data_IF_743128779637
#
_entry.id   IF_743128779637
#
_cell.length_a   1.000
_cell.length_b   1.000
_cell.length_c   1.000
_cell.angle_alpha   90.00
_cell.angle_beta   90.00
_cell.angle_gamma   90.00
#
_symmetry.space_group_name_H-M   'P 1'
#
loop_
_entity.id
_entity.type
_entity.pdbx_description
1 polymer ?
#
# COMPACT_ATOMS: atom_id res chain seq x y z
N UNK A 1 -11.92 4.57 -0.57
CA UNK A 1 -13.32 4.65 0.26
C UNK A 1 -12.86 4.30 1.51
N UNK A 2 -13.16 5.04 2.59
CA UNK A 2 -12.94 4.87 3.77
C UNK A 2 -13.01 3.86 4.47
N UNK A 3 -12.03 3.24 5.65
CA UNK A 3 -12.21 1.85 6.16
C UNK A 3 -13.22 2.07 7.31
N UNK A 4 -14.10 3.32 7.84
CA UNK A 4 -15.21 3.69 8.75
C UNK A 4 -16.52 3.16 8.21
N UNK A 5 -16.01 2.63 6.75
CA UNK A 5 -17.56 1.73 6.41
C UNK A 5 -17.26 0.12 6.60
N UNK A 6 -15.71 -0.18 7.03
CA UNK A 6 -15.19 -1.79 7.23
C UNK A 6 -15.74 -2.09 8.79
N UNK A 7 -15.91 -0.42 9.64
CA UNK A 7 -16.41 -1.23 11.07
C UNK A 7 -18.15 -2.03 11.29
N UNK A 8 -18.41 -1.26 10.39
CA UNK A 8 -20.09 -1.74 10.68
C UNK A 8 -21.08 -2.89 9.82
N UNK A 9 -19.57 -3.44 9.25
CA UNK A 9 -20.62 -4.63 8.24
C UNK A 9 -20.12 -5.68 8.97
N UNK A 10 -20.98 -6.91 8.63
CA UNK A 10 -21.32 -8.07 9.54
C UNK A 10 -20.17 -8.82 8.50
N UNK A 11 -19.88 -9.94 9.02
CA UNK A 11 -19.20 -10.84 8.20
C UNK A 11 -19.22 -11.22 6.99
N UNK A 12 -20.45 -11.59 6.99
CA UNK A 12 -21.03 -12.14 5.47
C UNK A 12 -20.77 -10.88 4.44
N UNK A 13 -21.11 -9.67 5.16
CA UNK A 13 -21.18 -8.32 4.09
C UNK A 13 -19.58 -8.43 3.80
N UNK A 14 -19.09 -8.62 4.49
CA UNK A 14 -17.49 -8.02 4.58
C UNK A 14 -16.35 -9.16 3.47
N UNK A 15 -17.14 -10.56 3.38
CA UNK A 15 -17.11 -11.70 2.28
C UNK A 15 -17.59 -11.18 1.14
N UNK A 16 -18.47 -10.73 0.60
CA UNK A 16 -19.19 -10.05 -0.59
C UNK A 16 -18.69 -9.30 -0.77
N UNK A 17 -17.97 -7.72 -0.11
CA UNK A 17 -16.88 -7.18 -0.48
C UNK A 17 -15.95 -7.70 -1.41
N UNK A 18 -15.26 -8.31 -0.64
CA UNK A 18 -14.08 -8.28 -0.98
C UNK A 18 -14.16 -9.75 -2.17
N UNK A 19 -15.03 -10.48 -2.81
CA UNK A 19 -15.35 -11.05 -3.87
C UNK A 19 -15.60 -10.25 -5.18
N UNK A 20 -16.23 -8.71 -4.33
CA UNK A 20 -16.87 -8.66 -5.54
C UNK A 20 -15.61 -7.07 -5.96
N UNK A 21 -14.92 -6.69 -4.87
CA UNK A 21 -13.92 -6.31 -5.13
C UNK A 21 -12.35 -7.07 -6.07
N UNK A 22 -12.38 -8.21 -5.77
CA UNK A 22 -11.09 -9.01 -6.82
C UNK A 22 -12.39 -9.66 -7.93
N UNK A 23 -13.44 -9.61 -8.27
CA UNK A 23 -13.83 -9.74 -9.32
C UNK A 23 -13.69 -8.81 -10.17
N UNK A 24 -13.88 -7.11 -9.90
CA UNK A 24 -14.31 -5.83 -10.29
C UNK A 24 -13.13 -5.45 -10.52
N UNK A 25 -11.90 -5.51 -9.77
CA UNK A 25 -10.97 -4.35 -9.54
C UNK A 25 -9.63 -4.65 -10.99
N UNK A 26 -9.54 -3.76 -11.41
CA UNK A 26 -8.02 -4.10 -12.05
C UNK A 26 -7.03 -4.45 -11.41
N UNK A 27 -6.93 -3.90 -10.65
CA UNK A 27 -5.23 -4.43 -9.64
C UNK A 27 -5.36 -5.50 -9.46
N UNK A 28 -6.57 -6.62 -9.45
CA UNK A 28 -6.76 -8.07 -9.23
C UNK A 28 -6.45 -8.84 -10.57
N UNK A 29 -6.10 -8.11 -11.91
CA UNK A 29 -5.96 -8.75 -13.06
C UNK A 29 -4.84 -9.93 -13.24
N UNK A 30 -5.33 -11.04 -13.69
CA UNK A 30 -4.44 -12.14 -13.65
C UNK A 30 -3.78 -12.76 -12.20
N UNK A 31 -4.29 -11.96 -10.94
CA UNK A 31 -3.95 -12.59 -9.55
C UNK A 31 -4.75 -14.09 -9.45
N UNK A 32 -4.20 -15.14 -9.09
CA UNK A 32 -4.71 -16.22 -8.83
C UNK A 32 -5.20 -16.54 -7.32
N UNK A 33 -5.94 -17.27 -6.68
CA UNK A 33 -5.76 -17.37 -5.29
C UNK A 33 -6.46 -18.76 -4.89
N UNK A 34 -5.51 -19.63 -4.13
CA UNK A 34 -6.24 -20.71 -3.65
C UNK A 34 -6.83 -20.24 -2.44
N UNK A 35 -7.34 -19.37 -1.96
CA UNK A 35 -7.99 -19.52 -0.71
C UNK A 35 -9.40 -18.28 -0.98
N UNK A 36 -9.91 -18.48 -0.24
CA UNK A 36 -11.70 -17.72 -0.32
C UNK A 36 -11.50 -16.60 0.13
N UNK A 37 -12.21 -15.70 0.03
CA UNK A 37 -12.89 -14.26 0.61
C UNK A 37 -12.99 -14.47 2.11
N UNK A 38 -14.10 -16.00 2.30
CA UNK A 38 -14.38 -16.46 3.65
C UNK A 38 -13.02 -16.79 4.80
N UNK A 39 -12.24 -17.49 4.08
CA UNK A 39 -11.04 -18.37 4.66
C UNK A 39 -10.27 -16.53 5.13
N UNK A 40 -10.11 -15.41 4.58
CA UNK A 40 -9.55 -14.10 4.68
C UNK A 40 -10.59 -13.16 5.99
N UNK A 41 -11.87 -13.01 6.13
CA UNK A 41 -12.55 -12.41 6.60
C UNK A 41 -12.45 -13.64 7.91
N UNK A 42 -12.21 -14.48 8.06
CA UNK A 42 -12.14 -15.64 9.16
C UNK A 42 -11.07 -15.14 9.79
N UNK A 43 -10.07 -14.86 9.17
CA UNK A 43 -8.84 -14.65 9.88
C UNK A 43 -7.84 -13.65 10.44
N UNK A 44 -8.91 -12.59 9.71
CA UNK A 44 -8.77 -11.29 10.18
C UNK A 44 -8.95 -10.80 11.70
N UNK A 45 -8.35 -10.12 12.00
CA UNK A 45 -8.37 -9.26 13.73
C UNK A 45 -9.93 -8.69 13.55
N UNK A 46 -10.32 -8.04 14.51
CA UNK A 46 -11.36 -8.15 15.46
C UNK A 46 -11.40 -5.84 14.71
N UNK A 47 -10.06 -5.86 14.91
CA UNK A 47 -9.24 -4.47 14.91
C UNK A 47 -9.14 -4.24 13.54
N UNK A 48 -9.33 -3.30 12.72
CA UNK A 48 -8.56 -3.01 11.47
C UNK A 48 -8.13 -1.83 11.31
N UNK A 49 -6.82 -1.75 11.41
CA UNK A 49 -5.81 -0.71 11.54
C UNK A 49 -5.77 0.35 10.78
N UNK A 50 -5.78 1.08 10.36
CA UNK A 50 -5.38 1.93 8.92
C UNK A 50 -4.89 3.21 9.07
N UNK A 51 -3.53 3.39 8.46
CA UNK A 51 -2.33 4.54 8.45
C UNK A 51 -2.69 5.63 7.15
N UNK A 52 -3.17 6.25 7.46
CA UNK A 52 -3.47 7.32 6.54
C UNK A 52 -2.75 7.66 5.81
N UNK A 53 -1.18 8.21 6.25
CA UNK A 53 -0.39 8.41 5.35
C UNK A 53 0.19 7.26 4.51
N UNK A 54 0.40 6.09 4.94
CA UNK A 54 0.47 4.86 4.35
C UNK A 54 -0.33 4.31 3.05
N UNK A 55 -1.93 4.66 3.55
CA UNK A 55 -2.51 4.31 2.84
C UNK A 55 -2.58 5.09 1.62
N UNK A 56 -2.48 7.21 1.69
CA UNK A 56 -2.34 7.54 0.75
C UNK A 56 -1.05 7.60 -0.18
N UNK A 57 0.11 7.54 0.34
CA UNK A 57 1.36 6.67 -0.16
C UNK A 57 1.14 5.16 -1.04
N UNK A 58 0.60 4.63 -0.54
CA UNK A 58 0.49 3.17 -1.33
C UNK A 58 -0.29 3.91 -3.05
N UNK A 59 -1.69 4.15 -2.62
CA UNK A 59 -2.02 4.49 -3.47
C UNK A 59 -1.38 5.46 -4.59
N UNK A 60 -0.98 6.42 -4.14
CA UNK A 60 0.03 7.64 -5.32
C UNK A 60 0.94 6.34 -5.69
N UNK A 61 1.64 5.74 -4.98
CA UNK A 61 2.84 4.94 -5.66
C UNK A 61 1.94 4.23 -6.71
N UNK A 62 0.72 3.47 -6.33
CA UNK A 62 0.28 2.54 -7.19
C UNK A 62 -0.50 3.34 -8.30
N UNK A 63 -0.68 4.98 -8.30
CA UNK A 63 -1.41 5.32 -9.61
C UNK A 63 0.28 5.90 -10.52
N UNK A 64 0.79 5.95 -9.76
CA UNK A 64 2.60 6.41 -10.32
C UNK A 64 3.18 5.31 -11.43
N UNK A 65 2.73 4.29 -11.38
CA UNK A 65 3.56 2.85 -11.79
C UNK A 65 2.80 2.49 -12.79
N UNK A 66 0.97 2.91 -12.38
CA UNK A 66 0.15 2.30 -13.49
C UNK A 66 0.00 3.30 -14.53
N UNK A 67 0.77 4.24 -14.65
CA UNK A 67 0.65 5.07 -15.85
C UNK A 67 0.40 6.57 -15.27
N UNK A 68 0.37 6.79 -14.21
CA UNK A 68 0.10 8.33 -14.26
C UNK A 68 1.23 8.81 -13.59
N UNK A 69 2.94 8.36 -13.73
CA UNK A 69 3.99 9.46 -13.83
C UNK A 69 4.09 9.83 -14.82
N UNK A 70 5.06 11.43 -14.69
CA UNK A 70 4.78 12.80 -16.02
C UNK A 70 5.75 11.85 -16.52
N UNK A 71 6.84 11.40 -16.65
CA UNK A 71 7.72 10.79 -17.62
C UNK A 71 7.59 9.37 -17.66
N UNK A 72 6.68 8.99 -17.73
CA UNK A 72 6.55 7.44 -17.93
C UNK A 72 7.47 6.09 -16.66
N UNK A 73 8.05 6.51 -16.20
CA UNK A 73 8.83 5.63 -15.11
C UNK A 73 8.16 6.97 -13.81
N UNK A 74 8.61 6.51 -12.65
CA UNK A 74 8.77 6.83 -11.00
C UNK A 74 10.38 7.00 -10.65
N UNK A 75 10.74 8.34 -10.94
CA UNK A 75 12.37 8.60 -10.47
C UNK A 75 12.22 8.05 -8.55
N UNK A 76 12.79 6.96 -8.63
CA UNK A 76 13.66 6.51 -6.85
C UNK A 76 14.41 6.39 -6.41
N UNK A 77 15.15 6.90 -5.52
CA UNK A 77 16.29 6.56 -5.19
C UNK A 77 16.35 5.88 -3.67
N UNK A 78 17.31 5.03 -3.13
CA UNK A 78 17.11 4.31 -1.79
C UNK A 78 17.89 5.82 -1.08
N UNK A 79 17.60 5.65 0.28
CA UNK A 79 18.18 6.65 1.40
C UNK A 79 18.64 5.73 2.39
N UNK A 80 19.25 6.07 2.94
CA UNK A 80 20.16 5.35 4.43
C UNK A 80 19.95 6.27 5.51
N UNK A 81 19.96 7.78 5.69
CA UNK A 81 19.22 8.41 6.41
C UNK A 81 17.78 9.53 6.21
N UNK A 82 17.11 10.18 7.26
CA UNK A 82 16.44 11.23 7.12
C UNK A 82 16.99 12.15 5.84
N UNK A 83 17.39 12.70 6.61
CA UNK A 83 18.31 13.78 5.73
C UNK A 83 18.39 13.86 4.14
N UNK A 84 19.02 12.08 3.79
CA UNK A 84 19.13 12.36 2.05
C UNK A 84 18.16 12.14 1.85
N UNK A 85 16.70 11.53 2.20
CA UNK A 85 15.56 11.27 2.00
C UNK A 85 14.65 12.48 1.84
N UNK A 86 15.19 13.74 3.02
CA UNK A 86 14.45 15.34 2.49
C UNK A 86 15.55 15.38 1.52
N UNK A 87 16.99 15.43 1.20
CA UNK A 87 17.25 16.11 -0.23
C UNK A 87 16.52 15.41 -1.22
N UNK A 88 16.14 14.32 -1.35
CA UNK A 88 15.87 13.51 -2.53
C UNK A 88 14.37 14.18 -2.73
N UNK A 89 13.85 14.44 -1.67
CA UNK A 89 12.86 15.23 -2.51
C UNK A 89 12.15 16.71 -2.43
N UNK A 90 13.25 16.95 -2.12
CA UNK A 90 13.60 18.41 -2.21
C UNK A 90 14.66 18.49 -4.22
N UNK A 91 15.10 17.35 -4.32
CA UNK A 91 15.31 17.12 -5.60
C UNK A 91 14.45 17.06 -6.92
N UNK A 92 13.06 16.87 -6.26
CA UNK A 92 12.22 16.28 -7.09
C UNK A 92 12.35 14.82 -7.54
N UNK A 93 12.40 14.02 -6.33
CA UNK A 93 12.22 12.85 -6.66
C UNK A 93 10.93 12.07 -6.24
N UNK A 94 9.82 11.78 -6.80
CA UNK A 94 8.97 11.25 -6.77
C UNK A 94 8.30 9.88 -6.07
N UNK A 95 9.29 9.22 -5.48
CA UNK A 95 9.24 7.93 -4.23
C UNK A 95 10.81 7.82 -3.74
N UNK A 96 10.98 7.23 -2.51
CA UNK A 96 11.97 7.10 -1.71
C UNK A 96 12.28 5.14 -1.49
N UNK A 97 13.19 4.95 -1.97
CA UNK A 97 13.27 3.40 -1.24
C UNK A 97 13.77 3.83 0.29
N UNK A 98 13.03 3.15 1.23
CA UNK A 98 13.43 3.33 2.51
C UNK A 98 14.04 1.88 2.92
N UNK A 99 15.29 1.19 3.01
CA UNK A 99 16.18 0.50 3.35
C UNK A 99 15.97 0.14 4.80
N UNK A 100 15.18 -0.77 5.46
CA UNK A 100 15.16 -1.21 6.80
C UNK A 100 16.31 -1.41 7.56
N UNK A 101 17.44 -2.11 6.96
CA UNK A 101 18.70 -2.45 7.52
C UNK A 101 19.88 -1.63 7.17
N UNK A 102 19.83 -0.83 6.46
CA UNK A 102 20.64 0.43 6.04
C UNK A 102 20.02 1.43 7.20
N UNK A 103 19.43 1.73 7.53
CA UNK A 103 18.28 2.46 8.35
C UNK A 103 18.62 2.02 9.95
N UNK A 104 18.52 1.25 9.88
CA UNK A 104 18.91 0.32 11.27
C UNK A 104 20.68 0.43 11.52
N UNK A 105 21.42 0.09 10.55
CA UNK A 105 22.77 0.01 11.16
C UNK A 105 23.17 1.57 11.07
N UNK A 106 22.58 2.37 10.06
CA UNK A 106 23.17 3.82 10.59
C UNK A 106 22.93 4.18 11.74
N UNK A 107 21.12 4.02 12.31
CA UNK A 107 20.87 4.35 13.63
C UNK A 107 21.51 3.46 14.98
N UNK A 108 22.17 2.43 14.74
CA UNK A 108 22.56 1.37 15.79
C UNK A 108 24.24 1.85 15.43
N UNK A 109 24.37 2.28 16.51
CA UNK A 109 25.88 2.93 17.28
C UNK A 109 26.25 2.49 18.12
#
# INVERSE_FOLDING_TARGET
MSSAINKQLSRQQQIEALELDWAQNPRWKGVKRGYKAADVVRLRGSVQPEYTLAQNGARTLWEKVNGGAKKGYVNAFGAITAGQAMQQAKAGLEAVYLSGWQVAADGNT
#
